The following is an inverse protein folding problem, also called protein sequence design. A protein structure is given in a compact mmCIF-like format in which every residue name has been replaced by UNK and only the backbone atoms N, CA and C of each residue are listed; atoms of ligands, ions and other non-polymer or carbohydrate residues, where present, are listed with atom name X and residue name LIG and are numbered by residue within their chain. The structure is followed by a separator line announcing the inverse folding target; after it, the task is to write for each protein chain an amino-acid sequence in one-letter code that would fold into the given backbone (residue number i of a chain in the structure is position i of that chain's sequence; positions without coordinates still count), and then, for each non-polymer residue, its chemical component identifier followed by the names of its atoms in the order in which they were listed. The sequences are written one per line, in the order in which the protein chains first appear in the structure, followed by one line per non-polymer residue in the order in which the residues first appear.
data_IF_969987529788
#
_entry.id   IF_969987529788
#
_cell.length_a   1.000
_cell.length_b   1.000
_cell.length_c   1.000
_cell.angle_alpha   90.00
_cell.angle_beta   90.00
_cell.angle_gamma   90.00
#
_symmetry.space_group_name_H-M   'P 1'
#
loop_
_entity.id
_entity.type
_entity.pdbx_description
1 polymer ?
#
# COMPACT_ATOMS: atom_id res chain seq x y z
N UNK A 1 -1.59 0.22 -11.28
CA UNK A 1 -2.32 0.99 -11.00
C UNK A 1 -3.22 1.34 -12.08
N UNK A 2 -4.48 2.44 -11.70
CA UNK A 2 -4.99 3.77 -12.50
C UNK A 2 -5.53 4.83 -11.74
N UNK A 3 -4.86 5.69 -12.31
CA UNK A 3 -4.74 7.17 -11.71
C UNK A 3 -6.46 7.71 -12.27
N UNK A 4 -6.71 8.66 -11.38
CA UNK A 4 -5.72 9.21 -9.90
C UNK A 4 -6.41 8.28 -8.65
N UNK A 5 -5.24 8.08 -7.91
CA UNK A 5 -5.70 7.06 -6.91
C UNK A 5 -4.60 8.02 -5.36
N UNK A 6 -4.58 9.31 -5.67
CA UNK A 6 -4.41 9.82 -4.34
C UNK A 6 -4.92 9.85 -3.14
N UNK A 7 -5.82 9.53 -3.16
CA UNK A 7 -7.26 9.70 -2.08
C UNK A 7 -7.45 8.28 -1.55
N UNK A 8 -8.15 7.61 -0.92
CA UNK A 8 -9.06 6.68 -0.59
C UNK A 8 -10.50 6.54 -1.22
N UNK A 9 -11.01 7.43 -1.65
CA UNK A 9 -12.07 7.65 -2.38
C UNK A 9 -11.66 6.64 -3.88
N UNK A 10 -10.66 7.11 -4.31
CA UNK A 10 -10.03 6.97 -5.50
C UNK A 10 -9.68 5.63 -5.74
N UNK A 11 -9.56 4.78 -4.38
CA UNK A 11 -8.30 3.72 -4.10
C UNK A 11 -8.34 2.59 -5.42
N UNK A 12 -7.54 2.21 -5.84
CA UNK A 12 -7.45 1.34 -6.92
C UNK A 12 -8.06 -0.32 -6.25
N UNK A 13 -9.04 -1.25 -6.14
CA UNK A 13 -9.48 -1.95 -6.20
C UNK A 13 -11.14 -2.50 -6.19
N UNK A 14 -11.67 -3.63 -5.90
CA UNK A 14 -10.58 -4.24 -4.80
C UNK A 14 -9.90 -5.19 -5.48
N UNK A 15 -8.26 -5.44 -4.67
CA UNK A 15 -7.50 -5.95 -5.35
C UNK A 15 -7.70 -7.54 -4.77
N UNK A 16 -6.85 -8.38 -5.43
CA UNK A 16 -6.68 -9.65 -5.30
C UNK A 16 -5.86 -10.41 -4.54
N UNK A 17 -5.61 -11.04 -3.48
CA UNK A 17 -4.83 -11.98 -2.78
C UNK A 17 -4.10 -12.21 -3.60
N UNK A 18 -2.71 -12.46 -3.13
CA UNK A 18 -1.25 -12.97 -3.72
C UNK A 18 -1.02 -12.46 -5.50
N UNK A 19 -1.66 -11.62 -5.76
CA UNK A 19 -1.43 -10.96 -6.85
C UNK A 19 -0.74 -9.88 -6.94
N UNK A 20 0.67 -9.47 -7.62
CA UNK A 20 1.17 -8.70 -8.00
C UNK A 20 1.08 -7.38 -8.55
N UNK A 21 0.81 -6.42 -8.04
CA UNK A 21 0.41 -4.87 -8.79
C UNK A 21 1.43 -4.35 -8.92
N UNK A 22 1.48 -3.40 -9.98
CA UNK A 22 2.63 -2.21 -10.36
C UNK A 22 1.96 -0.99 -10.09
N UNK A 23 2.66 0.06 -9.63
CA UNK A 23 2.12 1.53 -9.45
C UNK A 23 3.62 2.55 -9.77
N UNK A 24 3.32 3.48 -10.19
CA UNK A 24 4.38 4.84 -10.23
C UNK A 24 4.10 6.05 -9.76
N UNK A 25 4.73 6.85 -8.79
CA UNK A 25 4.23 7.79 -7.98
C UNK A 25 5.22 8.78 -9.44
N UNK A 26 4.73 9.44 -10.46
CA UNK A 26 5.39 9.79 -11.19
C UNK A 26 5.87 11.19 -11.15
N UNK A 27 5.37 12.06 -9.72
CA UNK A 27 5.80 13.49 -9.52
C UNK A 27 5.63 14.15 -8.32
N UNK A 28 6.12 14.62 -7.75
CA UNK A 28 5.96 15.41 -6.40
C UNK A 28 4.61 15.36 -5.91
N UNK A 29 3.59 15.47 -7.27
CA UNK A 29 2.14 16.12 -6.91
C UNK A 29 1.77 14.93 -6.70
N UNK A 30 2.03 13.58 -6.96
CA UNK A 30 1.68 12.37 -6.72
C UNK A 30 2.38 11.80 -5.93
N UNK A 31 1.39 11.66 -4.52
CA UNK A 31 1.76 11.85 -3.05
C UNK A 31 1.63 10.46 -2.40
N UNK A 32 0.40 10.19 -2.84
CA UNK A 32 -0.10 8.42 -1.97
C UNK A 32 -0.57 7.40 -3.34
N UNK A 33 0.24 6.63 -3.25
CA UNK A 33 -1.12 5.84 -3.87
C UNK A 33 -1.96 4.94 -2.98
N UNK A 34 -3.07 4.69 -3.46
CA UNK A 34 -4.35 4.01 -2.46
C UNK A 34 -5.03 3.02 -3.24
N UNK A 35 -4.54 1.60 -2.26
CA UNK A 35 -5.26 0.22 -3.23
C UNK A 35 -6.41 0.24 -1.90
N UNK A 36 -7.41 -0.81 -2.47
CA UNK A 36 -8.58 -1.65 -1.48
C UNK A 36 -8.29 -3.09 -1.57
N UNK A 37 -8.54 -3.52 -0.31
CA UNK A 37 -9.39 -5.05 -0.64
C UNK A 37 -9.91 -5.57 0.84
N UNK A 38 -10.56 -6.71 0.60
CA UNK A 38 -12.05 -6.57 1.74
C UNK A 38 -11.48 -8.53 2.08
N UNK A 39 -11.85 -8.24 3.80
CA UNK A 39 -11.94 -9.34 4.31
C UNK A 39 -13.36 -9.39 4.46
N UNK A 40 -13.59 -10.73 4.18
CA UNK A 40 -15.07 -11.23 4.16
C UNK A 40 -15.31 -11.78 5.51
N UNK A 41 -14.26 -12.54 5.92
CA UNK A 41 -14.61 -13.10 7.29
C UNK A 41 -12.75 -13.22 8.22
N UNK A 42 -12.71 -12.78 9.49
CA UNK A 42 -11.91 -12.49 10.27
C UNK A 42 -10.22 -13.83 9.83
N UNK A 43 -9.22 -13.01 9.60
CA UNK A 43 -8.16 -13.63 8.66
C UNK A 43 -7.16 -13.30 9.34
N UNK A 44 -5.82 -13.66 8.77
CA UNK A 44 -4.64 -13.11 8.68
C UNK A 44 -3.87 -12.22 7.72
N UNK A 45 -3.77 -11.34 7.54
CA UNK A 45 -3.33 -10.37 6.05
C UNK A 45 -1.86 -9.97 6.17
N UNK A 46 -1.05 -10.22 5.29
CA UNK A 46 0.28 -9.75 5.29
C UNK A 46 0.39 -8.83 3.61
N UNK A 47 1.80 -7.93 4.08
CA UNK A 47 1.36 -6.76 3.15
C UNK A 47 3.17 -6.62 2.29
N UNK A 48 3.17 -6.40 1.50
CA UNK A 48 4.57 -6.20 0.85
C UNK A 48 4.33 -5.12 -0.43
N UNK A 49 5.49 -4.60 -0.33
CA UNK A 49 6.32 -3.15 -0.97
C UNK A 49 7.45 -3.52 -1.10
N UNK A 50 7.88 -3.68 -2.73
CA UNK A 50 9.38 -4.27 -3.09
C UNK A 50 9.51 -3.11 -4.32
N UNK A 51 10.52 -3.30 -4.38
CA UNK A 51 11.60 -2.64 -6.09
C UNK A 51 10.68 -1.03 -5.65
N UNK A 52 11.00 -0.56 -4.57
CA UNK A 52 11.10 0.76 -4.43
C UNK A 52 11.92 1.53 -5.18
N UNK A 53 11.92 2.11 -6.10
CA UNK A 53 13.05 3.24 -6.67
C UNK A 53 14.09 3.81 -6.32
N UNK A 54 15.26 3.38 -6.24
CA UNK A 54 16.81 3.96 -5.92
C UNK A 54 16.43 5.44 -6.12
N UNK A 55 17.01 6.06 -4.82
CA UNK A 55 16.45 7.26 -4.23
C UNK A 55 15.39 7.58 -3.60
N UNK A 56 14.80 6.94 -4.01
CA UNK A 56 13.00 6.67 -3.16
C UNK A 56 13.03 6.43 -1.84
N UNK A 57 11.94 6.93 -1.34
CA UNK A 57 11.52 6.35 0.10
C UNK A 57 9.75 6.42 0.23
N UNK A 58 9.54 5.24 0.10
CA UNK A 58 7.71 4.85 0.03
C UNK A 58 7.73 4.19 1.45
N UNK A 59 6.90 4.36 2.39
CA UNK A 59 5.92 4.28 3.35
C UNK A 59 5.09 3.47 3.35
N UNK A 60 4.75 2.08 3.44
CA UNK A 60 3.57 1.42 3.55
C UNK A 60 2.59 1.58 4.67
N UNK A 61 1.58 1.87 4.55
CA UNK A 61 0.31 1.94 5.66
C UNK A 61 -1.11 1.10 5.17
N UNK A 62 -1.22 0.71 6.36
CA UNK A 62 -2.68 -0.58 6.47
C UNK A 62 -3.69 0.70 7.10
N UNK A 63 -4.69 1.07 6.71
CA UNK A 63 -5.90 1.81 7.16
C UNK A 63 -6.92 1.09 7.55
N UNK A 64 -7.89 1.00 8.45
CA UNK A 64 -9.25 0.29 8.18
C UNK A 64 -10.19 1.32 7.32
N UNK A 65 -11.45 0.63 7.55
CA UNK A 65 -13.00 1.23 7.09
C UNK A 65 -12.83 2.83 7.55
N UNK A 66 -13.06 3.16 8.53
CA UNK A 66 -13.05 4.29 8.85
C UNK A 66 -11.35 5.63 8.66
N UNK A 67 -10.02 4.94 7.85
CA UNK A 67 -9.21 5.65 7.78
C UNK A 67 -8.06 5.24 8.85
N UNK A 68 -8.40 4.86 9.91
CA UNK A 68 -7.70 4.73 10.87
C UNK A 68 -6.25 3.68 10.62
N UNK A 69 -5.06 3.92 11.09
CA UNK A 69 -3.92 3.11 10.96
C UNK A 69 -4.47 2.09 11.49
N UNK A 70 -4.15 0.56 11.03
CA UNK A 70 -4.09 -0.21 12.20
C UNK A 70 -2.83 -0.47 12.57
N UNK A 71 -3.15 -0.94 14.19
CA UNK A 71 -1.78 -1.59 14.93
C UNK A 71 -0.90 -2.20 14.43
N UNK A 72 0.08 -1.52 14.25
CA UNK A 72 1.11 -2.70 13.49
C UNK A 72 1.25 -2.79 11.90
N UNK A 73 0.27 -1.77 11.57
CA UNK A 73 -0.27 -1.21 10.05
C UNK A 73 0.59 -0.46 9.96
N UNK A 74 1.95 -0.09 9.92
CA UNK A 74 3.18 1.00 9.20
C UNK A 74 4.12 0.23 9.15
N UNK A 75 4.66 0.57 7.88
CA UNK A 75 6.44 0.42 7.80
C UNK A 75 6.62 1.14 6.73
N UNK A 76 8.04 1.87 7.07
CA UNK A 76 8.87 3.04 6.72
C UNK A 76 10.04 2.74 6.63
N UNK A 77 10.87 2.15 6.19
CA UNK A 77 12.08 1.71 6.40
C UNK A 77 12.95 2.58 5.20
N UNK A 78 14.20 3.15 6.02
CA UNK A 78 14.85 4.43 5.13
C UNK A 78 15.36 4.23 3.67
N UNK A 79 15.11 5.16 2.86
CA UNK A 79 15.46 4.91 1.64
C UNK A 79 14.11 3.19 0.78
N UNK A 80 15.04 2.96 -0.25
CA UNK A 80 14.57 1.78 -1.04
C UNK A 80 14.47 0.56 -0.40
N UNK A 81 14.80 0.56 0.62
CA UNK A 81 14.54 -0.48 1.59
C UNK A 81 12.95 -0.88 1.36
N UNK A 82 12.73 -2.33 0.93
CA UNK A 82 11.42 -3.01 0.51
C UNK A 82 10.87 -2.92 1.74
N UNK A 83 8.98 -2.81 1.90
CA UNK A 83 8.43 -2.36 3.12
C UNK A 83 7.55 -3.98 3.39
N UNK A 84 7.31 -3.85 4.47
CA UNK A 84 6.17 -5.09 5.06
C UNK A 84 5.73 -4.79 6.06
N UNK A 85 3.96 -5.49 6.21
CA UNK A 85 3.44 -5.19 7.38
C UNK A 85 3.16 -6.74 7.68
N UNK A 86 2.99 -7.11 8.63
CA UNK A 86 2.58 -8.48 9.29
C UNK A 86 3.19 -9.60 9.40
N UNK A 87 2.79 -11.04 9.88
CA UNK A 87 1.00 -11.36 9.52
C UNK A 87 0.59 -10.24 10.55
N UNK A 88 -0.83 -9.77 10.13
CA UNK A 88 -1.94 -9.31 11.53
C UNK A 88 -2.97 -10.46 11.29
N UNK A 89 -3.47 -10.16 12.08
CA UNK A 89 -5.38 -10.83 12.33
C UNK A 89 -6.04 -9.88 12.70
N UNK A 90 -6.73 -9.87 11.13
CA UNK A 90 -8.00 -8.18 11.16
C UNK A 90 -9.67 -8.97 11.76
N UNK A 91 -9.99 -8.28 11.71
CA UNK A 91 -11.77 -8.80 11.63
C UNK A 91 -11.99 -8.75 10.20
N UNK A 92 -12.64 -9.24 10.08
CA UNK A 92 -13.74 -9.06 8.72
C UNK A 92 -13.67 -7.28 8.35
N UNK A 93 -13.96 -6.82 7.21
CA UNK A 93 -14.10 -5.53 6.81
C UNK A 93 -13.20 -4.70 5.21
N UNK A 94 -13.50 -3.86 5.30
CA UNK A 94 -12.92 -3.40 4.04
C UNK A 94 -11.37 -2.69 4.73
N UNK A 95 -10.29 -2.56 3.81
CA UNK A 95 -9.00 -2.19 4.38
C UNK A 95 -8.66 -1.56 2.94
N UNK A 96 -7.76 -0.37 3.25
CA UNK A 96 -6.69 0.49 2.77
C UNK A 96 -5.68 0.30 2.83
N UNK A 97 -4.58 0.15 1.73
CA UNK A 97 -3.31 0.18 1.80
C UNK A 97 -2.96 1.70 1.25
N UNK A 98 -2.35 2.22 1.43
CA UNK A 98 -1.44 3.68 1.55
C UNK A 98 -0.23 3.70 1.20
N UNK A 99 0.19 3.90 -0.06
CA UNK A 99 1.68 4.01 -0.38
C UNK A 99 2.21 5.53 -0.23
N UNK A 100 2.72 5.82 0.84
CA UNK A 100 3.19 7.33 0.88
C UNK A 100 4.63 7.65 0.24
N UNK A 101 4.16 8.81 -0.67
CA UNK A 101 5.91 9.09 -1.15
C UNK A 101 6.37 10.08 -0.39
N UNK A 102 7.22 9.54 0.35
CA UNK A 102 8.51 10.75 1.47
C UNK A 102 9.94 11.48 0.80
N UNK A 103 9.73 11.39 -0.52
CA UNK A 103 10.87 11.58 -1.35
C UNK A 103 10.32 12.99 -1.93
N UNK A 104 9.57 13.35 -2.06
CA UNK A 104 9.12 14.61 -2.51
C UNK A 104 9.41 14.95 -4.22
N UNK A 105 9.46 13.65 -4.43
CA UNK A 105 9.96 13.93 -5.99
C UNK A 105 9.31 12.38 -6.52
N UNK A 106 9.53 12.66 -7.93
CA UNK A 106 8.63 11.16 -8.35
C UNK A 106 9.51 10.31 -9.12
N UNK A 107 9.15 9.28 -9.37
CA UNK A 107 10.11 7.74 -10.20
C UNK A 107 9.16 7.63 -11.39
N UNK A 108 9.75 6.95 -12.48
CA UNK A 108 8.93 6.32 -13.69
C UNK A 108 9.19 5.08 -13.28
N UNK A 109 10.28 4.56 -12.34
CA UNK A 109 10.08 3.00 -12.27
C UNK A 109 9.43 2.92 -11.62
N UNK A 110 8.58 1.62 -11.72
CA UNK A 110 7.53 1.06 -10.89
C UNK A 110 8.03 0.57 -9.63
N UNK A 111 6.99 0.49 -8.55
CA UNK A 111 7.10 -0.76 -7.46
C UNK A 111 6.08 -1.39 -7.17
N UNK A 112 6.64 -2.73 -6.28
CA UNK A 112 5.81 -3.63 -6.43
C UNK A 112 4.95 -4.04 -5.35
N UNK A 113 3.66 -4.10 -5.33
CA UNK A 113 2.38 -4.09 -4.14
C UNK A 113 2.06 -5.50 -4.38
N UNK A 114 1.90 -6.45 -3.19
CA UNK A 114 1.43 -7.81 -2.63
C UNK A 114 0.93 -8.03 -1.60
N UNK A 115 -0.42 -8.35 -1.31
CA UNK A 115 -0.83 -8.57 0.17
C UNK A 115 -1.56 -9.89 -0.40
N UNK A 116 -1.57 -11.04 0.77
CA UNK A 116 -1.67 -12.19 1.16
C UNK A 116 -3.00 -11.95 2.24
N UNK A 117 -3.96 -12.35 1.96
CA UNK A 117 -5.22 -12.62 2.70
C UNK A 117 -6.11 -14.06 2.19
N UNK A 118 -7.10 -14.34 3.45
CA UNK A 118 -7.77 -15.95 3.26
C UNK A 118 -9.10 -15.59 1.99
#
# INVERSE_FOLDING_TARGET
EAEPNDSSDEANGLILSNVLYHGTMSSSADSSDYFAFRLFQTGTAELFLSQIPAGHNYNLILRNEALEVVPGGNSGNIGNADEHIGPLHLPAGLYYIQIFNRSQSGSTQPYQLRVVYP
#
